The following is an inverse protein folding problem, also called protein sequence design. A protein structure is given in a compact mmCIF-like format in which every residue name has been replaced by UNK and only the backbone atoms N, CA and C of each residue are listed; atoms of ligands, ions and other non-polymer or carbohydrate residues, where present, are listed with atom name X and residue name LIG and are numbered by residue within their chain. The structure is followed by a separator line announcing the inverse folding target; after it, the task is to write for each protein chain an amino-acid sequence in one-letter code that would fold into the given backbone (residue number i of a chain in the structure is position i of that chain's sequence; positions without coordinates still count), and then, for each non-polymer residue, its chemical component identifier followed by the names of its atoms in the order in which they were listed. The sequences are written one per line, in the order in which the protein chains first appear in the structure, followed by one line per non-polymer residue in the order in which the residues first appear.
data_IF_303772471826
#
_entry.id   IF_303772471826
#
_cell.length_a   1.000
_cell.length_b   1.000
_cell.length_c   1.000
_cell.angle_alpha   90.00
_cell.angle_beta   90.00
_cell.angle_gamma   90.00
#
_symmetry.space_group_name_H-M   'P 1'
#
loop_
_entity.id
_entity.type
_entity.pdbx_description
1 polymer ?
#
# COMPACT_ATOMS: atom_id res chain seq x y z
N UNK A 1 9.97 -14.67 21.08
CA UNK A 1 9.75 -13.14 21.53
C UNK A 1 10.31 -12.68 20.54
N UNK A 2 9.38 -11.60 20.05
CA UNK A 2 10.13 -10.74 18.99
C UNK A 2 10.69 -9.30 20.26
N UNK A 3 11.59 -9.25 20.09
CA UNK A 3 12.63 -8.19 21.01
C UNK A 3 11.68 -6.83 20.44
N UNK A 4 10.68 -6.34 21.15
CA UNK A 4 10.11 -4.82 21.12
C UNK A 4 11.24 -3.89 21.77
N UNK A 5 12.18 -3.59 21.55
CA UNK A 5 13.11 -2.67 22.49
C UNK A 5 13.72 -1.76 21.48
N UNK A 6 14.35 -2.55 20.32
CA UNK A 6 14.81 -1.41 19.26
C UNK A 6 13.56 -1.04 18.07
N UNK A 7 13.04 -0.29 18.00
CA UNK A 7 12.22 0.68 17.19
C UNK A 7 12.81 1.32 16.20
N UNK A 8 12.34 0.69 14.75
CA UNK A 8 13.30 1.75 13.77
C UNK A 8 12.36 2.31 12.57
N UNK A 9 12.37 3.41 12.03
CA UNK A 9 11.40 3.50 11.04
C UNK A 9 12.27 4.12 9.62
N UNK A 10 11.20 3.98 8.83
CA UNK A 10 12.10 4.78 7.32
C UNK A 10 10.24 5.52 6.72
N UNK A 11 10.84 6.92 6.64
CA UNK A 11 10.09 7.61 5.96
C UNK A 11 10.54 8.36 4.94
N UNK A 12 9.50 7.62 3.74
CA UNK A 12 10.06 7.86 2.21
C UNK A 12 8.82 9.20 2.08
N UNK A 13 9.63 10.47 1.69
CA UNK A 13 8.95 11.36 1.10
C UNK A 13 9.18 12.01 -0.58
N UNK A 14 7.86 12.17 -0.75
CA UNK A 14 8.06 12.32 -2.79
C UNK A 14 7.33 13.15 -3.23
N UNK A 15 7.84 13.90 -3.99
CA UNK A 15 7.58 15.25 -4.73
C UNK A 15 8.23 14.75 -6.20
N UNK A 16 7.26 16.66 -6.72
CA UNK A 16 7.94 16.70 -8.06
C UNK A 16 8.70 18.42 -8.19
N UNK A 17 9.96 18.10 -9.02
CA UNK A 17 10.32 19.41 -8.83
C UNK A 17 9.87 20.53 -9.82
N UNK A 18 10.04 21.91 -9.78
CA UNK A 18 9.76 22.96 -10.76
C UNK A 18 9.88 22.36 -12.09
N UNK A 19 10.73 21.33 -12.20
CA UNK A 19 11.17 20.82 -13.74
C UNK A 19 10.51 19.79 -14.39
N UNK A 20 9.60 19.27 -13.29
CA UNK A 20 8.84 17.71 -13.63
C UNK A 20 9.66 16.72 -13.42
N UNK A 21 10.45 16.92 -12.42
CA UNK A 21 11.04 15.24 -12.26
C UNK A 21 11.02 15.44 -10.72
N UNK A 22 10.68 13.70 -10.44
CA UNK A 22 10.20 12.82 -9.18
C UNK A 22 11.58 13.13 -8.13
N UNK A 23 11.53 13.76 -6.97
CA UNK A 23 12.46 13.42 -6.51
C UNK A 23 11.77 12.55 -5.04
N UNK A 24 12.33 11.83 -4.52
CA UNK A 24 12.35 11.47 -3.34
C UNK A 24 13.56 11.32 -2.04
N UNK A 25 13.32 11.85 -0.82
CA UNK A 25 13.95 11.79 0.25
C UNK A 25 14.07 10.38 1.20
N UNK A 26 14.58 9.87 1.64
CA UNK A 26 14.71 8.62 2.88
C UNK A 26 15.26 9.49 4.04
N UNK A 27 13.97 9.58 5.00
CA UNK A 27 14.70 9.85 6.51
C UNK A 27 14.29 8.79 7.19
N UNK A 28 15.25 8.45 8.05
CA UNK A 28 15.59 7.09 8.53
C UNK A 28 16.51 7.47 9.96
N UNK A 29 16.72 6.24 10.75
CA UNK A 29 17.79 7.10 11.99
C UNK A 29 19.27 7.38 11.57
N UNK A 30 19.99 7.94 12.02
CA UNK A 30 19.57 8.53 13.47
C UNK A 30 18.58 10.21 13.47
N UNK A 31 17.60 9.94 12.38
CA UNK A 31 16.90 11.56 12.73
C UNK A 31 15.59 11.61 13.54
N UNK A 32 15.93 12.00 14.22
CA UNK A 32 14.34 12.01 15.30
C UNK A 32 13.15 12.09 14.65
N UNK A 33 12.15 11.22 14.88
CA UNK A 33 11.00 11.41 14.13
C UNK A 33 9.90 11.69 15.09
N UNK A 34 8.78 12.14 15.59
CA UNK A 34 7.42 11.48 15.84
C UNK A 34 6.69 11.51 14.99
N UNK A 35 5.46 10.49 15.46
CA UNK A 35 4.20 10.35 14.54
C UNK A 35 2.87 9.85 15.31
N UNK A 36 1.84 10.66 14.75
CA UNK A 36 0.52 9.91 15.83
C UNK A 36 -0.66 9.75 14.50
N UNK A 37 -0.22 7.85 13.78
CA UNK A 37 -1.46 8.08 12.86
C UNK A 37 -2.92 7.51 14.03
N UNK A 38 -4.07 8.39 13.59
CA UNK A 38 -5.29 7.23 13.69
C UNK A 38 -5.70 6.86 12.60
N UNK A 39 -6.22 5.58 12.92
CA UNK A 39 -7.09 4.84 11.70
C UNK A 39 -8.78 5.09 12.21
N UNK A 40 -9.45 4.48 11.55
CA UNK A 40 -10.84 4.09 11.87
C UNK A 40 -11.48 3.80 10.80
N UNK A 41 -12.80 2.43 11.12
CA UNK A 41 -13.79 2.57 10.54
C UNK A 41 -15.07 3.39 10.45
N UNK A 42 -14.83 4.48 11.28
CA UNK A 42 -16.00 5.61 11.33
C UNK A 42 -15.39 6.73 10.97
N UNK A 43 -14.65 7.20 10.67
CA UNK A 43 -14.09 8.54 10.52
C UNK A 43 -13.03 8.19 9.61
N UNK A 44 -12.81 9.26 8.89
CA UNK A 44 -11.37 9.62 8.51
C UNK A 44 -10.25 9.63 9.15
N UNK A 45 -9.11 8.89 8.57
CA UNK A 45 -7.92 8.70 9.21
C UNK A 45 -7.47 10.01 9.02
N UNK A 46 -6.32 10.26 10.14
CA UNK A 46 -5.29 11.51 10.16
C UNK A 46 -4.07 10.81 10.82
N UNK A 47 -3.25 11.22 10.44
CA UNK A 47 -1.31 11.24 10.29
C UNK A 47 -0.98 12.31 10.38
N UNK A 48 -0.01 12.47 11.18
CA UNK A 48 0.92 13.72 11.70
C UNK A 48 2.37 13.21 11.75
N UNK A 49 3.15 13.90 10.97
CA UNK A 49 4.68 13.24 11.17
C UNK A 49 5.25 14.43 11.70
N UNK A 50 6.27 14.68 12.77
CA UNK A 50 7.10 15.58 12.91
C UNK A 50 8.41 15.07 12.64
N UNK A 51 9.45 15.76 11.86
CA UNK A 51 10.40 15.12 11.87
C UNK A 51 11.81 16.59 12.38
N UNK A 52 12.62 15.95 13.19
CA UNK A 52 13.45 16.94 13.85
C UNK A 52 14.43 17.13 12.70
N UNK A 53 15.24 18.52 12.44
CA UNK A 53 16.37 18.89 11.92
C UNK A 53 16.45 18.15 10.26
N UNK A 54 15.60 18.09 9.69
CA UNK A 54 15.18 17.82 8.33
C UNK A 54 16.03 18.88 7.34
N UNK A 55 17.12 18.81 6.07
CA UNK A 55 17.64 19.27 5.65
C UNK A 55 16.79 20.35 5.14
N UNK A 56 17.57 21.88 4.64
CA UNK A 56 17.06 22.77 4.25
C UNK A 56 16.08 22.48 3.00
N UNK A 57 16.86 21.91 1.77
CA UNK A 57 16.42 21.94 0.67
C UNK A 57 15.25 21.01 0.50
N UNK A 58 15.08 19.90 1.49
CA UNK A 58 14.12 18.94 1.38
C UNK A 58 12.52 19.58 2.18
N UNK A 59 13.60 20.59 3.56
CA UNK A 59 12.04 21.35 4.00
C UNK A 59 11.56 22.05 3.04
N UNK A 60 11.92 23.20 2.26
CA UNK A 60 11.30 23.56 1.02
C UNK A 60 10.72 22.76 -0.12
N UNK A 61 11.55 22.03 -0.42
CA UNK A 61 10.81 21.27 -1.47
C UNK A 61 9.32 20.95 -0.89
N UNK A 62 9.10 20.24 0.24
CA UNK A 62 8.36 19.88 0.71
C UNK A 62 7.05 20.60 1.12
N UNK A 63 7.86 21.91 1.68
CA UNK A 63 6.61 22.87 1.99
C UNK A 63 5.26 22.77 0.90
N UNK A 64 4.05 22.98 1.77
CA UNK A 64 2.81 23.02 1.73
C UNK A 64 1.29 23.52 2.46
N UNK A 65 1.12 23.99 1.76
CA UNK A 65 -0.37 25.05 2.80
C UNK A 65 -1.57 24.44 1.68
N UNK A 66 -2.49 24.92 2.65
CA UNK A 66 -3.89 24.79 1.76
C UNK A 66 -3.96 25.68 0.15
N UNK A 67 -4.00 26.91 0.14
CA UNK A 67 -4.08 27.45 -0.84
C UNK A 67 -2.87 26.70 -2.17
N UNK A 68 -2.17 26.02 -1.88
CA UNK A 68 -1.02 25.43 -2.50
C UNK A 68 -1.67 24.34 -3.51
N UNK A 69 -2.53 23.78 -2.29
CA UNK A 69 -2.47 22.49 -2.64
C UNK A 69 -4.16 22.35 -4.01
N UNK A 70 -4.73 23.81 -3.48
CA UNK A 70 -6.17 24.33 -4.46
C UNK A 70 -5.53 24.58 -5.81
N UNK A 71 -4.82 25.60 -5.87
CA UNK A 71 -3.82 26.59 -7.05
C UNK A 71 -2.94 25.01 -7.67
N UNK A 72 -2.14 24.64 -7.43
CA UNK A 72 -0.98 23.74 -8.09
C UNK A 72 -1.17 22.14 -7.49
N UNK A 73 -1.62 21.38 -8.08
CA UNK A 73 -1.81 20.13 -7.74
C UNK A 73 -0.37 19.02 -7.80
N UNK A 74 0.50 19.31 -7.58
CA UNK A 74 1.58 18.92 -7.55
C UNK A 74 1.60 17.91 -6.20
N UNK A 75 1.22 16.95 -6.58
CA UNK A 75 1.21 15.76 -5.39
C UNK A 75 2.69 15.63 -4.94
N UNK A 76 2.40 15.79 -3.84
CA UNK A 76 3.44 15.27 -2.71
C UNK A 76 3.26 14.17 -1.88
N UNK A 77 3.43 13.32 -1.78
CA UNK A 77 2.95 11.95 -0.90
C UNK A 77 4.16 11.54 0.47
N UNK A 78 4.22 10.48 1.22
CA UNK A 78 4.77 9.89 2.09
C UNK A 78 4.27 8.96 2.66
N UNK A 79 5.11 7.86 2.90
CA UNK A 79 5.14 6.78 3.00
C UNK A 79 5.79 6.43 4.36
N UNK A 80 5.34 6.14 5.76
CA UNK A 80 5.87 5.46 6.69
C UNK A 80 5.56 4.47 7.29
N UNK A 81 6.97 3.57 7.20
CA UNK A 81 7.41 2.62 8.42
C UNK A 81 7.57 2.54 9.38
N UNK A 82 7.50 1.72 10.14
CA UNK A 82 8.17 1.79 11.15
C UNK A 82 7.95 0.26 12.07
N UNK A 83 8.63 -0.39 13.08
CA UNK A 83 9.15 -1.97 13.64
C UNK A 83 9.72 -2.24 14.33
N UNK A 84 10.31 -3.08 14.77
CA UNK A 84 11.18 -3.53 15.90
C UNK A 84 12.32 -4.66 14.97
N UNK A 85 13.51 -4.30 15.18
CA UNK A 85 14.48 -5.20 13.89
C UNK A 85 14.48 -4.21 12.93
N UNK A 86 14.77 -5.69 11.39
CA UNK A 86 14.67 -5.21 10.18
C UNK A 86 13.36 -5.29 9.75
N UNK A 87 12.37 -5.63 10.62
CA UNK A 87 10.54 -5.86 10.08
C UNK A 87 10.16 -3.92 10.30
N UNK A 88 10.07 -3.61 9.40
CA UNK A 88 9.17 -2.28 9.15
C UNK A 88 7.80 -2.76 8.35
N UNK A 89 6.67 -2.04 8.86
CA UNK A 89 5.69 -2.46 8.51
C UNK A 89 5.09 -1.16 8.27
N UNK A 90 4.16 -0.96 6.96
CA UNK A 90 3.62 0.25 6.28
C UNK A 90 2.60 0.64 7.77
N UNK A 91 2.87 1.96 8.01
CA UNK A 91 1.95 2.62 9.38
C UNK A 91 0.80 3.70 8.75
N UNK A 92 1.69 4.17 7.61
CA UNK A 92 0.67 4.94 7.35
C UNK A 92 1.54 5.43 5.37
N UNK A 93 0.60 5.60 4.87
CA UNK A 93 0.87 6.16 3.66
C UNK A 93 -0.59 6.99 2.73
N UNK A 94 0.07 8.43 2.30
CA UNK A 94 -1.10 9.16 1.42
C UNK A 94 -0.38 10.71 1.30
N UNK A 95 -1.10 11.32 0.87
CA UNK A 95 -0.90 12.97 0.39
C UNK A 95 -0.21 13.64 1.43
N UNK A 96 0.69 14.87 1.05
CA UNK A 96 0.69 15.73 2.08
C UNK A 96 -0.52 16.61 1.95
N UNK A 97 -1.33 16.67 2.97
CA UNK A 97 -2.49 18.24 3.17
C UNK A 97 -1.81 19.21 3.74
N UNK A 98 -0.57 19.37 4.50
CA UNK A 98 0.00 20.35 4.58
C UNK A 98 1.30 20.12 5.44
N UNK A 99 2.52 20.69 4.91
CA UNK A 99 3.95 20.74 5.65
C UNK A 99 4.23 22.20 5.29
N UNK A 100 4.94 22.15 7.21
CA UNK A 100 5.53 23.44 7.76
C UNK A 100 6.76 23.14 8.36
N UNK A 101 7.62 24.08 8.05
CA UNK A 101 8.92 23.55 9.02
C UNK A 101 8.70 25.31 9.71
N UNK A 102 9.69 24.96 11.15
CA UNK A 102 9.83 26.55 12.03
C UNK A 102 10.65 26.06 12.84
N UNK A 103 11.50 26.83 13.44
CA UNK A 103 12.80 26.38 14.46
C UNK A 103 11.87 26.87 15.58
N UNK A 104 12.41 26.01 16.34
CA UNK A 104 11.98 25.70 17.74
C UNK A 104 13.39 25.30 18.79
N UNK A 105 13.58 26.26 19.54
CA UNK A 105 14.70 26.56 20.54
C UNK A 105 15.96 26.60 18.95
N UNK A 106 17.11 25.72 19.34
CA UNK A 106 18.19 24.73 18.22
C UNK A 106 17.93 24.07 17.21
N UNK A 107 16.70 23.60 17.37
CA UNK A 107 16.41 22.24 16.10
C UNK A 107 15.02 23.37 15.59
N UNK A 108 15.18 22.65 14.11
CA UNK A 108 14.11 22.79 13.27
C UNK A 108 13.45 21.78 12.95
N UNK A 109 11.58 22.12 13.15
CA UNK A 109 11.03 21.24 13.36
C UNK A 109 9.87 20.90 11.92
N UNK A 110 9.75 20.20 11.54
CA UNK A 110 8.98 20.04 10.23
C UNK A 110 8.18 19.14 10.28
N UNK A 111 6.26 19.98 10.66
CA UNK A 111 5.01 19.06 11.00
C UNK A 111 4.54 18.48 9.39
N UNK A 112 4.53 17.14 8.98
CA UNK A 112 3.72 16.99 8.52
C UNK A 112 2.18 16.21 8.34
N UNK A 113 1.45 17.00 7.33
CA UNK A 113 -0.02 16.52 7.72
C UNK A 113 -0.73 15.94 6.54
N UNK A 114 -0.89 14.80 7.33
CA UNK A 114 -1.19 13.74 5.44
C UNK A 114 -2.60 12.95 5.62
N UNK A 115 -3.34 12.94 4.39
CA UNK A 115 -4.59 12.64 4.15
C UNK A 115 -4.46 10.86 3.19
N UNK A 116 -5.59 10.36 3.34
CA UNK A 116 -5.64 9.52 2.51
C UNK A 116 -5.92 9.70 1.03
N UNK A 117 -5.59 9.41 -0.03
CA UNK A 117 -5.68 9.71 -1.20
C UNK A 117 -6.71 9.45 -1.50
N UNK A 118 -7.40 10.96 -2.94
CA UNK A 118 -8.45 10.86 -3.85
C UNK A 118 -9.59 11.17 -2.39
N UNK A 119 -9.42 11.04 -1.44
CA UNK A 119 -11.02 11.61 -0.65
C UNK A 119 -11.19 12.53 -0.55
N UNK A 120 -10.13 13.67 -0.83
CA UNK A 120 -10.22 15.21 -1.30
C UNK A 120 -10.63 15.84 -2.23
N UNK A 121 -10.32 15.11 -3.40
CA UNK A 121 -10.32 15.76 -4.69
C UNK A 121 -11.19 14.98 -5.86
N UNK A 122 -11.36 14.15 -5.33
CA UNK A 122 -12.24 13.24 -6.38
C UNK A 122 -14.07 13.44 -6.43
N UNK A 123 -14.46 14.12 -7.36
CA UNK A 123 -15.92 14.17 -7.67
C UNK A 123 -16.75 13.42 -8.54
N UNK A 124 -17.51 12.93 -8.20
CA UNK A 124 -18.51 12.13 -9.28
C UNK A 124 -20.03 12.80 -9.27
N UNK A 125 -20.13 12.96 -10.06
CA UNK A 125 -21.70 13.14 -11.21
C UNK A 125 -22.41 12.03 -11.84
N UNK A 126 -23.39 11.18 -11.23
CA UNK A 126 -23.72 9.81 -12.28
C UNK A 126 -25.16 9.92 -11.50
N UNK A 127 -25.98 8.91 -12.28
CA UNK A 127 -27.66 8.78 -12.23
C UNK A 127 -27.59 6.57 -12.19
N UNK A 128 -27.38 5.92 -11.33
CA UNK A 128 -27.85 4.94 -11.53
C UNK A 128 -29.62 4.78 -11.45
N UNK A 129 -29.78 3.38 -12.40
CA UNK A 129 -31.15 3.27 -12.93
C UNK A 129 -31.84 2.70 -12.26
N UNK A 130 -32.90 2.54 -12.08
CA UNK A 130 -33.73 1.56 -10.95
C UNK A 130 -33.27 0.31 -11.65
N UNK A 131 -32.74 -0.58 -10.80
CA UNK A 131 -32.59 -2.11 -10.73
C UNK A 131 -30.99 -2.00 -10.40
N UNK A 132 -30.24 -1.04 -10.54
CA UNK A 132 -28.76 -1.35 -10.41
C UNK A 132 -28.39 -1.41 -8.86
N UNK A 133 -27.83 -2.69 -8.54
CA UNK A 133 -27.58 -2.79 -7.80
C UNK A 133 -26.64 -2.54 -7.17
N UNK A 134 -26.68 -2.10 -5.09
CA UNK A 134 -25.84 -1.45 -4.59
C UNK A 134 -24.59 -1.66 -4.86
N UNK A 135 -23.74 -2.91 -5.09
CA UNK A 135 -22.62 -3.69 -5.76
C UNK A 135 -21.72 -3.40 -6.92
N UNK A 136 -22.72 -2.98 -7.72
CA UNK A 136 -22.44 -2.45 -9.18
C UNK A 136 -22.64 -0.38 -8.92
N UNK A 137 -23.25 -0.05 -8.30
CA UNK A 137 -23.04 1.28 -7.78
C UNK A 137 -21.81 1.72 -7.28
N UNK A 138 -20.98 0.80 -5.62
CA UNK A 138 -20.01 0.76 -5.13
C UNK A 138 -18.96 0.67 -6.31
N UNK A 139 -18.89 -0.72 -7.10
CA UNK A 139 -17.84 -0.20 -7.78
C UNK A 139 -17.41 0.71 -9.19
N UNK A 140 -18.69 1.01 -9.15
CA UNK A 140 -18.53 2.05 -10.22
C UNK A 140 -18.19 3.63 -9.84
N UNK A 141 -18.45 3.59 -8.59
CA UNK A 141 -18.18 4.83 -7.24
C UNK A 141 -16.40 4.77 -6.84
N UNK A 142 -15.76 3.63 -6.48
CA UNK A 142 -14.96 3.27 -6.29
C UNK A 142 -13.74 3.35 -7.66
N UNK A 143 -14.92 3.13 -8.58
CA UNK A 143 -13.64 3.44 -9.59
C UNK A 143 -13.06 4.88 -10.07
N UNK A 144 -13.52 5.59 -9.49
CA UNK A 144 -13.46 6.99 -9.85
C UNK A 144 -12.55 7.60 -8.50
N UNK A 145 -12.13 6.64 -7.75
CA UNK A 145 -10.79 6.79 -6.88
C UNK A 145 -9.58 5.69 -7.22
N UNK A 146 -8.87 6.62 -8.43
CA UNK A 146 -7.43 6.34 -9.39
C UNK A 146 -6.84 5.54 -7.92
N UNK A 147 -6.10 6.02 -7.07
CA UNK A 147 -5.38 6.09 -6.16
C UNK A 147 -5.36 4.90 -5.11
N UNK A 148 -6.91 4.55 -4.30
CA UNK A 148 -7.55 3.28 -4.00
C UNK A 148 -7.31 2.10 -4.53
N UNK A 149 -7.53 1.10 -3.82
CA UNK A 149 -7.59 -0.81 -4.41
C UNK A 149 -8.86 -0.94 -3.40
N UNK A 150 -9.45 -1.56 -4.24
CA UNK A 150 -10.82 -2.33 -3.60
C UNK A 150 -9.82 -3.73 -2.93
N UNK A 151 -9.79 -3.46 -1.66
CA UNK A 151 -9.84 -4.40 -0.69
C UNK A 151 -10.93 -5.20 -0.07
N UNK A 152 -11.77 -5.49 0.82
CA UNK A 152 -12.62 -6.47 1.23
C UNK A 152 -13.71 -5.86 1.23
N UNK A 153 -14.81 -5.99 0.55
CA UNK A 153 -16.27 -5.86 0.22
C UNK A 153 -17.19 -6.47 0.97
N UNK A 154 -17.97 -6.12 1.97
CA UNK A 154 -18.79 -7.03 2.81
C UNK A 154 -19.85 -7.02 2.13
N UNK A 155 -21.07 -7.83 2.45
CA UNK A 155 -22.41 -7.96 2.03
C UNK A 155 -22.68 -6.70 1.30
N UNK A 156 -23.04 -5.75 0.44
CA UNK A 156 -24.06 -5.17 -0.13
C UNK A 156 -25.09 -5.59 -0.94
N UNK A 157 -26.53 -5.60 -0.37
CA UNK A 157 -27.06 -6.36 -0.81
C UNK A 157 -28.15 -5.31 -0.54
N UNK A 158 -29.37 -5.55 -2.26
CA UNK A 158 -30.03 -4.48 -2.72
C UNK A 158 -29.94 -4.06 -3.83
N UNK A 159 -30.77 -2.94 -4.43
CA UNK A 159 -30.76 -2.01 -5.56
C UNK A 159 -31.77 -1.05 -5.48
N UNK A 160 -31.26 -0.03 -6.91
CA UNK A 160 -32.22 1.18 -6.78
C UNK A 160 -34.00 0.31 -6.83
N UNK A 161 -34.79 1.65 -6.42
CA UNK A 161 -36.08 1.36 -6.76
C UNK A 161 -36.57 2.13 -7.60
N UNK A 162 -35.55 3.09 -7.69
CA UNK A 162 -36.17 4.19 -8.97
C UNK A 162 -35.04 4.97 -9.22
N UNK A 163 -34.69 5.47 -10.28
CA UNK A 163 -33.39 6.09 -10.94
C UNK A 163 -32.94 7.21 -9.72
N UNK A 164 -31.55 7.29 -9.20
CA UNK A 164 -30.80 7.87 -7.97
C UNK A 164 -30.09 8.67 -8.58
N UNK A 165 -29.90 9.79 -8.15
CA UNK A 165 -28.58 10.68 -8.67
C UNK A 165 -27.69 11.06 -7.38
N UNK A 166 -26.31 10.66 -8.07
CA UNK A 166 -25.07 11.23 -7.05
C UNK A 166 -24.44 11.73 -7.24
N UNK A 167 -24.17 13.13 -6.82
CA UNK A 167 -23.49 14.10 -6.89
C UNK A 167 -22.59 14.64 -6.01
N UNK A 168 -21.94 14.52 -6.27
CA UNK A 168 -20.47 15.30 -4.82
C UNK A 168 -19.43 14.26 -4.90
N UNK A 169 -18.89 14.93 -3.79
CA UNK A 169 -17.59 13.99 -3.14
C UNK A 169 -17.55 12.55 -3.36
N UNK A 170 -16.73 11.81 -3.97
CA UNK A 170 -16.83 10.73 -4.33
C UNK A 170 -16.71 9.44 -3.11
N UNK A 171 -15.78 9.68 -2.22
CA UNK A 171 -15.89 9.06 -0.94
C UNK A 171 -16.73 9.20 0.40
N UNK A 172 -17.96 10.34 0.18
CA UNK A 172 -18.68 10.55 0.92
C UNK A 172 -19.91 10.11 0.14
N UNK A 173 -20.10 9.83 -1.13
CA UNK A 173 -20.79 9.26 -2.12
C UNK A 173 -21.18 7.70 -1.30
N UNK A 174 -19.75 7.05 -1.27
CA UNK A 174 -19.38 5.70 -1.30
C UNK A 174 -20.19 5.44 0.15
N UNK A 175 -19.74 6.53 1.02
CA UNK A 175 -20.26 6.28 2.58
C UNK A 175 -21.59 6.40 2.75
N UNK A 176 -22.56 7.30 1.99
CA UNK A 176 -23.65 7.04 1.91
C UNK A 176 -24.37 5.87 1.59
N UNK A 177 -23.69 5.54 0.02
CA UNK A 177 -24.15 3.74 -0.46
C UNK A 177 -23.74 3.02 0.58
N UNK A 178 -23.07 2.80 1.30
CA UNK A 178 -22.36 1.23 1.98
C UNK A 178 -23.03 1.82 3.83
N UNK A 179 -23.96 2.85 4.10
CA UNK A 179 -24.65 3.20 5.77
C UNK A 179 -23.03 3.59 6.66
N UNK A 180 -21.98 3.92 6.09
CA UNK A 180 -21.28 4.55 6.55
C UNK A 180 -19.94 3.13 7.18
N UNK A 181 -19.79 2.14 6.40
CA UNK A 181 -18.99 0.85 6.71
C UNK A 181 -18.38 1.01 5.98
N UNK A 182 -17.50 1.88 5.19
CA UNK A 182 -16.46 1.67 4.30
C UNK A 182 -15.28 2.78 5.27
N UNK A 183 -14.06 2.30 5.31
CA UNK A 183 -13.43 2.81 5.45
C UNK A 183 -12.14 2.92 4.94
N UNK A 184 -10.63 3.59 4.53
CA UNK A 184 -9.33 3.01 3.91
C UNK A 184 -8.16 2.76 4.83
N UNK A 185 -7.15 2.01 4.77
CA UNK A 185 -6.12 1.69 5.13
C UNK A 185 -5.19 1.14 4.36
N UNK A 186 -3.93 2.36 4.37
CA UNK A 186 -3.32 2.43 3.64
C UNK A 186 -3.43 2.49 1.77
N UNK A 187 -4.41 2.83 1.26
CA UNK A 187 -4.81 2.96 0.57
C UNK A 187 -5.59 1.49 -0.08
N UNK A 188 -6.41 1.50 0.49
CA UNK A 188 -6.92 -0.29 0.48
C UNK A 188 -8.09 0.35 0.77
N UNK A 189 -9.65 0.63 -0.13
CA UNK A 189 -10.83 0.71 0.48
C UNK A 189 -11.83 -0.15 0.61
N UNK A 190 -12.23 -0.50 2.16
CA UNK A 190 -12.70 -1.40 3.02
C UNK A 190 -14.09 -1.32 2.81
N UNK A 191 -15.05 -2.01 2.74
CA UNK A 191 -16.48 -2.15 3.26
C UNK A 191 -16.92 -3.50 4.74
N UNK A 192 -16.67 -3.58 5.54
CA UNK A 192 -17.13 -4.49 6.26
C UNK A 192 -18.56 -3.95 7.42
N UNK A 193 -19.18 -4.77 7.47
CA UNK A 193 -20.56 -4.53 8.23
C UNK A 193 -20.49 -4.66 10.31
N UNK A 194 -20.58 -4.36 10.73
CA UNK A 194 -20.74 -4.17 12.17
C UNK A 194 -19.94 -5.44 12.68
N UNK A 195 -20.36 -7.00 12.40
CA UNK A 195 -20.21 -8.47 12.88
C UNK A 195 -19.07 -9.01 11.45
N UNK A 196 -19.04 -7.99 10.41
CA UNK A 196 -17.67 -8.38 9.68
C UNK A 196 -16.44 -8.19 9.90
N UNK A 197 -15.34 -9.06 10.39
CA UNK A 197 -13.76 -8.47 9.74
C UNK A 197 -13.10 -8.49 8.98
N UNK A 198 -11.46 -8.36 9.11
CA UNK A 198 -10.54 -8.50 7.62
C UNK A 198 -10.50 -9.68 7.37
N UNK A 199 -10.91 -10.82 6.68
CA UNK A 199 -10.42 -12.50 6.55
C UNK A 199 -8.95 -12.45 6.05
N UNK A 200 -8.51 -11.41 5.77
CA UNK A 200 -6.90 -11.77 4.79
C UNK A 200 -6.56 -11.87 6.21
N UNK A 201 -6.24 -11.37 7.03
CA UNK A 201 -5.25 -11.12 8.90
C UNK A 201 -6.34 -11.98 9.47
N UNK A 202 -5.23 -13.30 10.06
CA UNK A 202 -5.45 -13.59 11.22
C UNK A 202 -6.18 -13.15 12.84
N UNK A 203 -6.45 -13.78 13.58
CA UNK A 203 -6.75 -13.52 15.45
C UNK A 203 -5.35 -12.43 15.83
N UNK A 204 -5.22 -11.70 16.08
CA UNK A 204 -4.48 -11.37 16.79
C UNK A 204 -4.54 -11.55 18.17
N UNK A 205 -3.88 -12.01 18.92
CA UNK A 205 -3.88 -12.07 20.43
C UNK A 205 -3.17 -11.16 21.39
N UNK A 206 -4.29 -10.38 22.42
CA UNK A 206 -3.17 -8.91 22.78
C UNK A 206 -3.49 -9.36 24.66
N UNK A 207 -2.22 -9.80 25.10
CA UNK A 207 -1.97 -10.05 26.46
C UNK A 207 -1.17 -9.86 26.74
N UNK A 208 -0.29 -9.98 28.24
CA UNK A 208 0.63 -9.18 29.13
C UNK A 208 1.91 -9.42 28.20
N UNK A 209 2.06 -10.38 27.72
CA UNK A 209 3.30 -11.20 27.03
C UNK A 209 3.61 -10.56 25.86
N UNK A 210 2.28 -10.14 24.93
CA UNK A 210 2.09 -10.01 23.88
C UNK A 210 2.11 -8.01 23.78
N UNK A 211 2.65 -7.66 24.30
CA UNK A 211 2.53 -5.92 25.15
C UNK A 211 1.09 -4.89 25.64
N UNK A 212 0.17 -5.97 25.72
CA UNK A 212 -0.84 -5.09 26.60
C UNK A 212 -0.04 -4.34 27.87
N UNK A 213 -0.80 -3.05 28.21
CA UNK A 213 0.37 -2.50 29.18
C UNK A 213 -0.35 -2.09 30.24
N UNK A 214 -1.66 -1.67 29.82
CA UNK A 214 -3.11 -0.93 31.16
C UNK A 214 -3.87 -2.67 31.02
N UNK A 215 -5.13 -2.48 31.90
CA UNK A 215 -6.11 -2.96 32.54
C UNK A 215 -6.92 -2.45 31.22
N UNK A 216 -7.18 -3.16 30.69
CA UNK A 216 -8.82 -3.19 29.48
C UNK A 216 -9.63 -2.17 30.56
N UNK A 217 -10.13 -0.95 29.72
CA UNK A 217 -11.49 -0.16 30.06
C UNK A 217 -12.16 -0.07 28.80
N UNK A 218 -13.95 -0.08 29.47
CA UNK A 218 -15.23 -0.15 28.81
C UNK A 218 -15.36 1.07 28.67
N UNK A 219 -15.85 1.76 27.38
CA UNK A 219 -17.10 2.79 27.62
C UNK A 219 -17.92 2.05 26.65
N UNK A 220 -19.29 2.31 27.75
CA UNK A 220 -20.26 1.96 26.83
C UNK A 220 -20.05 0.10 26.29
N UNK A 221 -20.09 0.70 24.70
CA UNK A 221 -19.63 -0.79 24.17
C UNK A 221 -18.66 -0.66 23.32
N UNK A 222 -17.63 -0.11 23.49
CA UNK A 222 -16.65 -0.01 22.97
C UNK A 222 -15.69 -0.65 24.07
N UNK A 223 -14.80 -1.19 24.09
CA UNK A 223 -13.37 -1.75 24.84
C UNK A 223 -12.01 -0.95 24.35
N UNK A 224 -11.27 0.27 25.01
CA UNK A 224 -10.17 0.91 24.75
C UNK A 224 -9.12 0.13 25.31
N UNK A 225 -7.64 -0.38 24.87
CA UNK A 225 -6.86 -0.45 25.41
C UNK A 225 -5.31 0.33 24.73
N UNK A 226 -4.63 -0.13 25.43
CA UNK A 226 -3.29 0.54 25.62
C UNK A 226 -2.20 -0.85 25.49
N UNK A 227 -1.32 -1.01 24.50
CA UNK A 227 0.06 -1.67 24.11
C UNK A 227 0.99 -0.92 23.87
N UNK A 228 2.07 -1.53 23.81
CA UNK A 228 3.26 -1.21 23.20
C UNK A 228 2.84 -0.98 21.62
N UNK A 229 3.61 -0.27 20.90
CA UNK A 229 3.95 -0.31 19.81
C UNK A 229 3.63 -1.34 18.92
N UNK A 230 2.44 -1.89 18.15
CA UNK A 230 2.06 -2.70 17.11
C UNK A 230 1.66 -2.61 15.85
N UNK A 231 2.38 -1.78 15.17
CA UNK A 231 2.38 -1.50 13.41
C UNK A 231 1.50 -2.75 12.81
N UNK A 232 1.11 -3.82 13.07
CA UNK A 232 0.92 -5.18 12.32
C UNK A 232 -0.70 -5.17 12.87
N UNK A 233 -1.10 -4.53 13.41
CA UNK A 233 -2.57 -4.42 13.92
C UNK A 233 -3.04 -3.63 13.16
N UNK A 234 -4.31 -4.09 12.20
CA UNK A 234 -5.22 -3.14 11.27
C UNK A 234 -6.52 -2.68 11.63
N UNK A 235 -7.10 -1.81 11.06
CA UNK A 235 -8.58 -1.53 11.59
C UNK A 235 -9.16 -2.68 10.39
N UNK A 236 -10.63 -2.94 11.20
CA UNK A 236 -11.15 -3.87 11.20
C UNK A 236 -10.77 -5.66 11.23
N UNK A 237 -10.09 -5.82 11.48
CA UNK A 237 -8.66 -7.19 11.94
C UNK A 237 -9.54 -7.40 13.18
N UNK A 238 -9.57 -8.71 13.18
CA UNK A 238 -9.98 -9.75 14.40
C UNK A 238 -9.12 -9.55 15.12
N UNK A 239 -9.06 -9.51 16.68
CA UNK A 239 -7.77 -9.76 17.86
C UNK A 239 -8.95 -10.26 18.76
N UNK A 240 -8.41 -11.23 20.01
CA UNK A 240 -8.52 -11.36 20.92
C UNK A 240 -7.73 -11.05 22.06
N UNK A 241 -8.23 -10.89 23.45
CA UNK A 241 -7.72 -9.96 24.53
C UNK A 241 -7.77 -11.40 25.57
N UNK A 242 -6.62 -11.67 26.03
CA UNK A 242 -6.41 -12.39 27.03
C UNK A 242 -5.84 -10.99 28.88
N UNK A 243 -6.43 -10.72 29.43
CA UNK A 243 -6.17 -9.81 30.22
C UNK A 243 -5.97 -10.73 31.50
N UNK A 244 -4.69 -10.52 32.36
CA UNK A 244 -4.21 -11.03 33.53
C UNK A 244 -4.79 -10.57 34.88
N UNK A 245 -5.74 -9.55 34.51
CA UNK A 245 -6.14 -8.74 35.81
C UNK A 245 -7.93 -8.34 35.24
N UNK A 246 -8.21 -9.11 34.64
CA UNK A 246 -9.89 -8.65 33.96
C UNK A 246 -10.37 -9.44 32.99
N UNK A 247 -10.33 -10.87 33.41
CA UNK A 247 -10.74 -11.88 32.75
C UNK A 247 -12.11 -11.87 31.97
N UNK A 248 -13.10 -11.00 32.49
CA UNK A 248 -14.37 -10.75 32.08
C UNK A 248 -14.54 -9.76 30.94
N UNK A 249 -13.37 -9.11 30.63
CA UNK A 249 -12.92 -8.54 28.88
C UNK A 249 -12.01 -9.76 27.95
N UNK A 250 -12.02 -10.80 28.62
CA UNK A 250 -11.43 -11.86 27.63
C UNK A 250 -12.56 -12.36 26.46
N UNK A 251 -12.19 -11.64 25.11
CA UNK A 251 -12.79 -12.83 23.66
C UNK A 251 -12.49 -11.73 22.60
N UNK A 252 -13.07 -12.18 21.82
CA UNK A 252 -12.80 -11.38 20.02
C UNK A 252 -13.52 -10.30 20.19
N UNK A 253 -12.85 -9.41 19.44
CA UNK A 253 -13.03 -8.31 19.10
C UNK A 253 -12.58 -7.87 17.98
N UNK A 254 -13.83 -6.92 16.73
CA UNK A 254 -13.28 -6.07 15.84
C UNK A 254 -11.97 -5.15 15.88
N UNK A 255 -11.14 -4.57 15.47
CA UNK A 255 -10.69 -3.33 15.79
C UNK A 255 -11.49 -2.02 15.20
N UNK A 256 -11.98 -1.36 15.98
CA UNK A 256 -12.73 0.19 15.24
C UNK A 256 -11.81 1.10 14.95
N UNK A 257 -10.77 0.98 15.59
CA UNK A 257 -9.62 2.37 15.72
C UNK A 257 -8.30 1.30 16.08
N UNK A 258 -7.47 2.54 15.25
CA UNK A 258 -5.97 2.24 15.71
C UNK A 258 -5.12 3.40 15.69
N UNK A 259 -4.83 3.58 16.82
CA UNK A 259 -3.78 5.38 17.42
C UNK A 259 -2.95 4.92 17.64
N UNK A 260 -1.38 5.06 16.22
CA UNK A 260 -0.18 4.64 17.10
C UNK A 260 0.22 6.07 17.11
N UNK A 261 1.16 6.12 18.79
CA UNK A 261 1.83 7.80 19.10
C UNK A 261 3.08 7.23 19.48
N UNK A 262 4.06 7.73 18.77
CA UNK A 262 5.26 6.93 18.75
C UNK A 262 6.06 8.22 18.71
N UNK A 263 6.87 7.96 19.70
CA UNK A 263 8.70 8.78 19.22
C UNK A 263 9.74 8.06 19.05
N UNK A 264 10.41 7.78 18.13
CA UNK A 264 11.66 7.42 17.56
C UNK A 264 13.28 8.44 17.67
N UNK A 265 13.86 7.92 18.16
CA UNK A 265 15.27 8.94 18.08
C UNK A 265 16.30 8.08 18.70
N UNK A 266 17.43 8.45 18.08
CA UNK A 266 18.64 8.09 18.33
C UNK A 266 19.42 8.35 20.16
N UNK A 267 18.85 9.25 20.17
CA UNK A 267 19.01 10.00 21.53
C UNK A 267 18.31 9.96 22.97
N UNK A 268 16.97 9.96 22.32
CA UNK A 268 16.21 9.95 23.63
C UNK A 268 15.26 8.76 23.30
N UNK A 269 14.81 8.33 24.40
CA UNK A 269 13.61 7.22 24.49
C UNK A 269 12.31 7.74 24.73
N UNK A 270 11.66 8.03 23.88
CA UNK A 270 9.94 8.43 23.63
C UNK A 270 8.76 7.54 23.63
N UNK A 271 7.80 8.19 23.88
CA UNK A 271 6.47 7.51 23.26
C UNK A 271 6.49 6.20 22.78
N UNK A 272 5.74 5.22 22.76
CA UNK A 272 5.73 3.86 21.58
C UNK A 272 4.80 3.29 21.67
N UNK A 273 3.63 3.71 21.73
CA UNK A 273 2.14 3.12 22.02
C UNK A 273 1.55 2.98 20.99
N UNK A 274 0.57 1.93 21.04
CA UNK A 274 -0.71 1.79 20.42
C UNK A 274 -1.90 1.46 21.29
N UNK A 275 -2.77 2.38 20.93
CA UNK A 275 -4.31 2.41 21.66
C UNK A 275 -5.21 2.16 20.68
N UNK A 276 -6.19 0.91 21.10
CA UNK A 276 -7.34 0.57 20.01
C UNK A 276 -8.35 0.25 20.91
N UNK A 277 -9.44 0.94 19.73
CA UNK A 277 -11.01 1.29 20.30
C UNK A 277 -11.42 -0.41 19.99
N UNK A 278 -12.22 -1.12 20.59
CA UNK A 278 -12.22 -2.74 19.91
C UNK A 278 -13.75 -2.56 20.60
N UNK A 279 -14.47 -3.37 19.06
CA UNK A 279 -15.96 -3.79 19.30
C UNK A 279 -16.12 -5.40 19.61
N UNK A 280 -16.90 -5.36 20.50
CA UNK A 280 -17.16 -6.82 20.91
C UNK A 280 -17.99 -7.85 19.65
N UNK A 281 -17.35 -9.17 18.97
CA UNK A 281 -18.09 -10.11 18.19
C UNK A 281 -18.68 -10.72 18.89
N UNK A 282 -20.07 -11.07 18.79
CA UNK A 282 -20.47 -12.25 19.35
C UNK A 282 -20.91 -13.62 17.98
N UNK A 283 -19.18 -14.19 18.71
CA UNK A 283 -19.34 -15.14 17.49
C UNK A 283 -20.06 -16.29 17.73
N UNK A 284 -21.13 -16.04 16.46
CA UNK A 284 -21.94 -18.06 16.85
C UNK A 284 -20.62 -19.14 16.92
N UNK A 285 -21.73 -19.98 18.33
CA UNK A 285 -20.77 -20.87 17.78
C UNK A 285 -20.63 -22.25 16.74
N UNK A 286 -20.12 -22.00 15.91
CA UNK A 286 -19.54 -22.86 14.53
C UNK A 286 -18.63 -22.77 14.50
N UNK A 287 -17.32 -23.10 14.76
CA UNK A 287 -16.38 -23.95 13.82
C UNK A 287 -15.21 -24.06 15.12
N UNK A 288 -14.93 -25.17 15.26
CA UNK A 288 -14.11 -25.82 16.06
C UNK A 288 -12.73 -25.40 15.16
N UNK A 289 -11.54 -25.35 15.49
CA UNK A 289 -10.17 -25.67 15.94
C UNK A 289 -9.23 -25.17 14.63
N UNK A 290 -8.74 -23.89 15.06
CA UNK A 290 -7.27 -23.85 15.22
C UNK A 290 -6.62 -22.86 15.85
N UNK A 291 -6.96 -22.70 17.10
CA UNK A 291 -6.32 -21.41 18.21
C UNK A 291 -4.36 -22.17 17.91
N UNK A 292 -3.87 -21.71 16.96
CA UNK A 292 -2.25 -21.92 17.04
C UNK A 292 -1.81 -19.98 17.51
N UNK A 293 -1.84 -20.77 19.09
CA UNK A 293 -0.83 -19.46 19.30
C UNK A 293 0.61 -19.24 18.57
N UNK A 294 0.33 -17.92 17.84
CA UNK A 294 1.76 -16.84 17.35
C UNK A 294 2.38 -17.35 15.85
N UNK A 295 2.35 -16.76 14.84
CA UNK A 295 2.72 -16.77 14.07
C UNK A 295 4.01 -15.51 14.34
N UNK A 296 5.35 -16.00 15.17
CA UNK A 296 6.75 -15.46 13.88
C UNK A 296 6.37 -15.24 12.77
N UNK A 297 5.91 -13.94 12.31
CA UNK A 297 5.42 -14.03 10.72
C UNK A 297 5.85 -14.38 10.18
N UNK A 298 5.70 -14.90 9.65
CA UNK A 298 6.12 -15.20 7.98
C UNK A 298 4.55 -15.21 7.19
N UNK A 299 4.42 -14.67 6.71
CA UNK A 299 3.32 -15.04 5.82
C UNK A 299 3.52 -15.84 4.85
N UNK A 300 3.27 -17.19 5.48
CA UNK A 300 3.03 -18.49 4.07
C UNK A 300 1.96 -18.70 3.94
N UNK A 301 1.65 -17.98 3.18
CA UNK A 301 0.15 -17.91 2.29
C UNK A 301 0.07 -19.86 1.80
N UNK A 302 -1.13 -20.08 2.75
CA UNK A 302 -1.71 -21.49 2.26
C UNK A 302 -2.36 -21.28 0.87
N UNK A 303 -1.41 -21.36 -0.21
CA UNK A 303 -1.64 -21.52 -1.61
C UNK A 303 -2.73 -22.93 -1.87
N UNK A 304 -3.63 -23.00 -2.06
CA UNK A 304 -4.59 -23.71 -2.61
C UNK A 304 -4.32 -23.68 -3.97
N UNK A 305 -4.20 -24.79 -4.45
CA UNK A 305 -4.02 -25.04 -5.95
C UNK A 305 -5.35 -24.38 -6.69
N UNK A 306 -5.23 -23.10 -7.12
CA UNK A 306 -5.91 -23.17 -8.43
C UNK A 306 -4.96 -23.18 -9.51
N UNK A 307 -5.95 -24.03 -10.39
CA UNK A 307 -4.90 -24.22 -11.92
C UNK A 307 -5.21 -22.82 -12.45
N UNK A 308 -4.53 -22.39 -13.21
CA UNK A 308 -4.35 -21.05 -14.39
C UNK A 308 -5.72 -21.30 -15.42
N UNK A 309 -6.75 -20.88 -14.37
CA UNK A 309 -7.84 -20.42 -15.27
C UNK A 309 -7.11 -19.06 -16.79
N UNK A 310 -7.87 -19.12 -17.83
CA UNK A 310 -7.35 -17.92 -18.62
C UNK A 310 -7.44 -16.61 -18.09
N UNK A 311 -6.74 -15.92 -17.85
CA UNK A 311 -7.00 -14.34 -17.23
C UNK A 311 -8.68 -13.81 -18.20
N UNK A 312 -9.39 -13.64 -18.15
CA UNK A 312 -10.66 -12.58 -18.74
C UNK A 312 -10.85 -11.63 -17.21
N UNK A 313 -9.46 -11.44 -17.07
CA UNK A 313 -9.31 -10.68 -15.64
C UNK A 313 -9.94 -9.11 -16.07
N UNK A 314 -10.89 -8.63 -14.95
CA UNK A 314 -11.42 -7.15 -15.30
C UNK A 314 -10.11 -6.67 -14.82
N UNK A 315 -9.99 -5.16 -16.18
CA UNK A 315 -8.33 -4.84 -15.77
C UNK A 315 -8.78 -4.10 -14.88
N UNK A 316 -7.51 -3.90 -13.47
CA UNK A 316 -7.77 -2.72 -12.64
C UNK A 316 -8.11 -1.30 -12.80
N UNK A 317 -8.86 -0.65 -11.78
CA UNK A 317 -9.10 0.72 -12.30
C UNK A 317 -7.72 1.69 -12.46
N UNK A 318 -6.67 1.55 -11.40
CA UNK A 318 -5.53 1.90 -12.01
C UNK A 318 -4.53 1.81 -13.53
N UNK A 319 -5.17 0.62 -14.42
CA UNK A 319 -4.55 0.45 -15.58
C UNK A 319 -5.86 1.45 -16.10
N UNK A 320 -6.78 1.30 -16.16
CA UNK A 320 -7.67 2.34 -16.52
C UNK A 320 -7.42 3.82 -16.77
N UNK A 321 -7.23 4.27 -15.32
CA UNK A 321 -6.99 5.40 -15.37
C UNK A 321 -5.38 6.29 -16.42
N UNK A 322 -4.45 5.22 -15.61
CA UNK A 322 -3.16 5.30 -16.38
C UNK A 322 -3.57 5.17 -17.99
N UNK A 323 -3.86 4.15 -18.63
CA UNK A 323 -4.64 4.06 -19.95
C UNK A 323 -5.14 5.22 -20.72
N UNK A 324 -5.78 5.74 -19.87
CA UNK A 324 -6.94 7.17 -20.33
C UNK A 324 -5.47 8.58 -20.15
N UNK A 325 -4.99 8.96 -18.92
CA UNK A 325 -3.94 9.58 -18.56
C UNK A 325 -2.50 9.50 -20.32
N UNK A 326 -2.33 8.15 -20.83
CA UNK A 326 -1.33 7.68 -21.91
C UNK A 326 -2.02 8.59 -23.27
N UNK A 327 -3.46 8.08 -23.31
CA UNK A 327 -4.10 8.70 -24.58
C UNK A 327 -4.36 10.20 -24.62
N UNK A 328 -4.58 10.54 -23.41
CA UNK A 328 -4.72 12.28 -23.14
C UNK A 328 -3.65 12.78 -22.93
N UNK A 329 -2.46 12.39 -22.90
CA UNK A 329 -1.19 13.01 -22.76
C UNK A 329 -0.32 12.14 -23.31
N UNK A 330 -0.37 11.92 -24.89
CA UNK A 330 0.81 11.30 -25.33
C UNK A 330 2.35 11.83 -25.42
N UNK A 331 3.27 11.04 -24.88
CA UNK A 331 4.72 11.12 -24.00
C UNK A 331 4.94 11.74 -22.90
N UNK A 332 3.87 12.01 -22.25
CA UNK A 332 3.84 12.45 -20.79
C UNK A 332 3.28 11.35 -19.91
N UNK A 333 3.40 10.18 -20.02
CA UNK A 333 3.75 8.82 -18.88
C UNK A 333 5.37 9.41 -17.96
N UNK A 334 5.78 10.57 -17.81
CA UNK A 334 6.02 11.24 -16.97
C UNK A 334 6.07 11.47 -15.34
N UNK A 335 7.05 10.40 -15.00
CA UNK A 335 7.65 10.44 -14.12
C UNK A 335 6.52 10.72 -12.57
N UNK A 336 6.25 9.96 -11.38
CA UNK A 336 5.46 10.01 -10.66
C UNK A 336 4.19 8.75 -10.49
N UNK A 337 4.22 8.38 -11.35
CA UNK A 337 2.52 7.03 -11.15
C UNK A 337 3.81 5.89 -11.02
N UNK A 338 3.54 5.13 -9.87
CA UNK A 338 3.70 3.96 -9.43
C UNK A 338 2.79 3.00 -9.70
N UNK A 339 3.50 1.94 -10.27
CA UNK A 339 2.77 0.61 -9.81
C UNK A 339 2.90 0.22 -8.34
N UNK A 340 3.71 0.12 -8.11
CA UNK A 340 4.34 -0.51 -6.53
C UNK A 340 4.99 0.73 -5.99
N UNK A 341 5.31 0.61 -4.66
CA UNK A 341 6.20 1.56 -3.55
C UNK A 341 7.71 0.96 -4.20
N UNK A 342 7.88 0.55 -5.22
CA UNK A 342 9.45 0.56 -5.81
C UNK A 342 9.37 0.18 -7.46
N UNK A 343 8.35 0.46 -8.06
CA UNK A 343 8.45 0.46 -9.63
C UNK A 343 7.51 1.26 -10.36
N UNK A 344 7.55 2.19 -10.81
CA UNK A 344 7.32 3.43 -11.64
C UNK A 344 6.50 2.93 -13.15
N UNK A 345 5.50 3.09 -13.40
CA UNK A 345 4.92 3.17 -14.58
C UNK A 345 5.98 3.86 -15.81
N UNK A 346 6.80 4.06 -15.73
CA UNK A 346 7.29 5.09 -16.40
C UNK A 346 8.72 3.93 -16.76
N UNK A 347 9.13 2.85 -15.92
CA UNK A 347 10.37 2.27 -15.47
C UNK A 347 9.81 1.02 -16.29
N UNK A 348 8.57 0.53 -16.38
CA UNK A 348 7.70 -0.24 -16.85
C UNK A 348 7.73 -0.32 -18.21
N UNK A 349 7.32 1.15 -18.93
CA UNK A 349 7.35 1.41 -20.07
C UNK A 349 8.14 1.89 -20.78
N UNK A 350 8.70 2.28 -20.40
CA UNK A 350 10.01 3.34 -20.93
C UNK A 350 11.23 2.71 -20.65
N UNK A 351 11.66 1.44 -19.83
CA UNK A 351 12.98 1.24 -19.49
C UNK A 351 13.76 0.47 -20.86
N UNK A 352 14.34 1.43 -21.31
CA UNK A 352 15.28 0.75 -22.15
C UNK A 352 16.33 1.23 -23.72
N UNK A 353 17.49 1.38 -23.41
CA UNK A 353 18.03 2.48 -24.26
C UNK A 353 17.73 2.85 -25.54
N UNK A 354 16.69 1.77 -26.06
CA UNK A 354 16.18 2.16 -27.52
C UNK A 354 14.75 1.53 -28.21
N UNK A 355 14.23 2.52 -26.76
CA UNK A 355 12.50 2.50 -26.81
C UNK A 355 12.04 3.78 -27.66
N UNK A 356 11.11 3.35 -28.78
CA UNK A 356 10.77 4.77 -30.02
C UNK A 356 9.70 5.65 -28.94
N UNK A 357 10.10 7.11 -29.48
CA UNK A 357 9.45 7.90 -28.81
C UNK A 357 7.94 7.92 -28.69
N UNK A 358 7.41 6.96 -29.20
CA UNK A 358 5.66 6.78 -29.74
C UNK A 358 5.29 5.07 -28.97
N UNK A 359 6.20 5.16 -27.90
CA UNK A 359 6.03 3.72 -27.26
C UNK A 359 4.61 3.39 -26.60
N UNK A 360 4.13 4.58 -26.03
CA UNK A 360 2.89 5.14 -25.64
C UNK A 360 1.67 4.51 -26.68
N UNK A 361 1.96 4.67 -28.44
CA UNK A 361 0.85 4.68 -29.13
C UNK A 361 0.59 2.98 -29.30
N UNK A 362 1.31 1.93 -28.65
CA UNK A 362 1.30 1.03 -28.87
C UNK A 362 0.66 0.04 -27.47
N UNK A 363 0.78 0.99 -26.64
CA UNK A 363 0.09 0.32 -25.03
C UNK A 363 -1.50 0.19 -25.11
N UNK A 364 -1.63 -1.05 -24.76
CA UNK A 364 -2.75 -0.99 -24.24
C UNK A 364 -3.22 -1.30 -22.77
N UNK A 365 -4.72 -1.48 -22.67
CA UNK A 365 -5.04 -1.80 -21.07
C UNK A 365 -4.23 -3.67 -20.76
N UNK A 366 -4.47 -4.16 -21.47
CA UNK A 366 -4.31 -6.03 -21.22
C UNK A 366 -2.73 -5.59 -21.23
N UNK A 367 -1.86 -5.55 -21.89
CA UNK A 367 -0.58 -4.77 -21.72
C UNK A 367 -0.33 -4.21 -20.17
N UNK A 368 -1.22 -2.88 -19.65
CA UNK A 368 -0.71 -2.74 -18.66
C UNK A 368 -0.89 -3.25 -17.57
N UNK A 369 -1.93 -3.87 -17.70
CA UNK A 369 -2.81 -5.22 -16.49
C UNK A 369 -1.52 -6.16 -16.51
N UNK A 370 -0.53 -6.26 -17.51
CA UNK A 370 0.48 -7.49 -17.42
C UNK A 370 1.29 -7.19 -16.73
N UNK A 371 2.01 -6.05 -17.08
CA UNK A 371 2.86 -4.65 -16.38
C UNK A 371 2.73 -4.71 -14.87
N UNK A 372 1.44 -4.22 -14.04
CA UNK A 372 0.87 -3.95 -12.95
C UNK A 372 1.17 -5.23 -11.93
N UNK A 373 0.90 -6.52 -12.69
CA UNK A 373 0.76 -8.21 -12.01
C UNK A 373 2.49 -8.45 -12.16
N UNK A 374 3.10 -8.20 -12.82
CA UNK A 374 4.33 -8.46 -12.65
C UNK A 374 5.39 -7.95 -12.24
N UNK A 375 4.89 -6.00 -11.72
CA UNK A 375 5.41 -5.34 -11.44
C UNK A 375 5.10 -5.80 -9.51
N UNK A 376 3.84 -6.22 -9.33
CA UNK A 376 3.39 -6.09 -8.00
C UNK A 376 4.03 -7.91 -7.23
N UNK A 377 3.72 -8.73 -8.29
CA UNK A 377 4.60 -9.91 -8.01
C UNK A 377 6.08 -10.13 -7.33
N UNK A 378 6.73 -9.17 -8.12
CA UNK A 378 8.50 -8.80 -7.82
C UNK A 378 8.45 -8.06 -6.59
N UNK A 379 7.87 -7.16 -6.67
CA UNK A 379 8.02 -5.96 -5.24
C UNK A 379 7.66 -6.73 -4.17
N UNK A 380 6.28 -7.39 -4.00
CA UNK A 380 5.88 -8.80 -2.85
C UNK A 380 7.54 -9.73 -2.51
N UNK A 381 7.99 -10.07 -3.65
CA UNK A 381 9.03 -11.06 -3.32
C UNK A 381 9.91 -10.51 -2.81
N UNK A 382 10.80 -8.94 -3.22
CA UNK A 382 11.86 -8.02 -2.70
C UNK A 382 11.31 -7.88 -1.34
N UNK A 383 10.31 -7.51 -1.18
CA UNK A 383 10.09 -6.81 0.57
C UNK A 383 10.06 -8.24 1.48
N UNK A 384 9.72 -9.39 0.67
CA UNK A 384 9.72 -10.60 1.73
C UNK A 384 11.24 -10.63 2.18
N UNK A 385 12.33 -10.91 1.10
CA UNK A 385 13.33 -11.46 0.72
C UNK A 385 14.65 -10.71 0.67
N UNK A 386 14.53 -9.33 0.58
CA UNK A 386 15.16 -8.19 0.29
C UNK A 386 14.60 -7.32 0.36
N UNK A 387 14.30 -6.55 2.08
CA UNK A 387 13.61 -5.24 1.87
C UNK A 387 14.09 -4.29 2.41
N UNK A 388 15.53 -4.06 2.27
CA UNK A 388 16.16 -2.77 2.25
C UNK A 388 16.73 -2.43 0.90
N UNK A 389 16.59 -3.54 -0.32
CA UNK A 389 17.10 -3.61 -1.68
C UNK A 389 16.19 -2.61 -2.74
N UNK A 390 16.80 -1.81 -3.26
CA UNK A 390 16.46 -1.50 -4.46
C UNK A 390 16.14 -1.97 -5.63
N UNK A 391 15.23 -1.98 -6.24
CA UNK A 391 14.80 -2.34 -7.42
C UNK A 391 15.42 -1.65 -8.48
N UNK A 392 16.36 -1.79 -9.42
CA UNK A 392 16.78 -0.81 -10.78
C UNK A 392 15.84 -1.97 -11.92
N UNK A 393 15.11 -1.76 -12.46
CA UNK A 393 14.01 -2.36 -13.63
C UNK A 393 15.01 -1.31 -15.07
N UNK A 394 15.50 -2.66 -16.08
CA UNK A 394 16.23 -2.60 -16.93
C UNK A 394 15.22 -2.68 -18.29
N UNK A 395 14.66 -3.27 -18.50
CA UNK A 395 13.68 -3.36 -19.06
C UNK A 395 12.01 -3.74 -18.43
N UNK A 396 10.89 -3.51 -18.90
CA UNK A 396 9.85 -3.81 -19.02
C UNK A 396 8.83 -4.35 -20.22
N UNK A 397 8.31 -3.69 -20.81
CA UNK A 397 7.24 -3.43 -21.83
C UNK A 397 8.40 -2.91 -23.42
N UNK A 398 8.33 -4.37 -23.97
CA UNK A 398 9.08 -3.64 -25.58
C UNK A 398 8.06 -3.76 -26.38
N UNK A 399 8.19 -2.53 -27.63
CA UNK A 399 7.39 -2.66 -28.71
C UNK A 399 8.46 -3.58 -29.45
N UNK A 400 7.28 -4.31 -30.69
CA UNK A 400 7.68 -5.26 -31.81
C UNK A 400 9.19 -4.72 -31.95
N UNK A 401 9.04 -3.46 -32.52
CA UNK A 401 10.45 -2.85 -33.12
C UNK A 401 11.52 -2.96 -31.93
N UNK A 402 11.61 -2.32 -30.76
CA UNK A 402 12.31 -2.58 -29.42
C UNK A 402 13.11 -3.79 -29.64
N UNK A 403 11.72 -5.17 -29.71
CA UNK A 403 12.58 -6.34 -29.16
C UNK A 403 13.28 -6.76 -30.31
N UNK A 404 12.86 -6.43 -31.36
CA UNK A 404 13.90 -7.05 -32.82
C UNK A 404 15.03 -6.59 -32.72
N UNK A 405 15.68 -4.74 -32.28
CA UNK A 405 16.50 -4.22 -32.03
C UNK A 405 17.33 -4.59 -30.59
N UNK A 406 16.65 -5.73 -29.78
CA UNK A 406 17.43 -5.92 -28.67
C UNK A 406 17.89 -7.37 -29.01
N UNK A 407 19.40 -7.57 -29.00
CA UNK A 407 20.43 -8.84 -29.18
C UNK A 407 19.57 -9.76 -28.43
N UNK A 408 19.47 -11.07 -28.80
CA UNK A 408 19.43 -12.21 -28.24
C UNK A 408 17.82 -11.99 -27.69
N UNK A 409 17.14 -11.33 -27.81
CA UNK A 409 15.42 -11.27 -27.70
C UNK A 409 14.76 -12.31 -28.66
N UNK A 410 13.98 -13.25 -27.63
CA UNK A 410 13.08 -13.99 -28.30
C UNK A 410 12.05 -13.17 -29.28
N UNK A 411 11.46 -14.16 -30.10
CA UNK A 411 10.35 -13.49 -31.47
C UNK A 411 9.24 -13.69 -30.80
N UNK A 412 9.03 -14.39 -29.70
CA UNK A 412 7.79 -14.06 -28.84
C UNK A 412 8.25 -14.16 -27.37
N UNK A 413 8.83 -12.31 -26.82
CA UNK A 413 9.56 -12.28 -25.76
C UNK A 413 8.16 -12.46 -24.76
N UNK A 414 8.34 -12.15 -23.39
CA UNK A 414 7.09 -12.06 -22.41
C UNK A 414 6.97 -10.49 -22.49
N UNK A 415 8.00 -9.47 -22.43
CA UNK A 415 8.42 -8.35 -22.63
C UNK A 415 7.20 -7.75 -23.75
N UNK A 416 7.03 -8.32 -25.10
CA UNK A 416 6.04 -7.78 -25.76
C UNK A 416 4.50 -7.53 -25.20
N UNK A 417 4.54 -8.24 -24.04
CA UNK A 417 3.34 -8.24 -23.55
C UNK A 417 2.66 -7.54 -22.32
N UNK A 418 4.12 -7.23 -22.12
CA UNK A 418 4.61 -6.01 -21.14
C UNK A 418 4.42 -7.34 -19.56
N UNK A 419 4.57 -8.43 -19.70
CA UNK A 419 4.49 -9.23 -19.17
C UNK A 419 6.07 -9.93 -17.90
N UNK A 420 7.07 -9.08 -18.32
CA UNK A 420 8.50 -9.60 -18.05
C UNK A 420 8.95 -8.16 -17.74
N UNK A 421 10.05 -8.58 -16.81
CA UNK A 421 11.07 -7.50 -15.72
C UNK A 421 12.57 -8.15 -16.37
N UNK A 422 13.34 -7.13 -16.69
CA UNK A 422 14.28 -7.40 -16.58
C UNK A 422 15.17 -6.12 -15.47
N UNK A 423 15.92 -6.80 -14.44
CA UNK A 423 16.53 -5.75 -12.86
C UNK A 423 17.59 -6.49 -12.79
N UNK A 424 17.91 -5.47 -11.86
CA UNK A 424 19.03 -6.25 -10.49
C UNK A 424 18.48 -5.48 -9.62
N UNK A 425 19.05 -6.26 -7.72
CA UNK A 425 18.60 -5.11 -6.93
C UNK A 425 19.94 -4.69 -6.14
N UNK A 426 20.16 -3.57 -5.93
CA UNK A 426 21.39 -2.22 -5.79
C UNK A 426 21.73 -3.18 -4.33
N UNK A 427 22.99 -2.98 -4.10
CA UNK A 427 23.93 -4.02 -3.02
C UNK A 427 23.35 -5.72 -2.81
N UNK A 428 22.63 -5.96 -3.77
CA UNK A 428 22.54 -7.48 -3.59
C UNK A 428 23.09 -8.47 -5.05
N UNK A 429 24.16 -9.59 -4.55
CA UNK A 429 24.98 -9.97 -5.70
C UNK A 429 24.21 -10.43 -6.44
N UNK A 430 24.20 -10.36 -8.12
CA UNK A 430 23.38 -11.71 -9.07
C UNK A 430 23.35 -13.11 -8.65
N UNK A 431 24.76 -13.63 -7.96
CA UNK A 431 24.56 -15.02 -7.34
C UNK A 431 23.76 -15.11 -6.17
N UNK A 432 23.73 -14.02 -5.16
CA UNK A 432 22.95 -14.50 -3.98
C UNK A 432 20.74 -14.03 -4.25
N UNK A 433 20.77 -13.20 -5.21
CA UNK A 433 19.42 -13.18 -6.13
C UNK A 433 19.39 -14.55 -6.75
N UNK A 434 20.20 -15.11 -7.80
CA UNK A 434 19.85 -16.53 -8.71
C UNK A 434 19.67 -17.59 -7.33
N UNK A 435 20.32 -17.26 -6.46
CA UNK A 435 20.12 -18.19 -5.45
C UNK A 435 18.49 -18.39 -4.95
N UNK A 436 18.55 -17.27 -4.38
CA UNK A 436 16.94 -16.82 -3.59
C UNK A 436 15.68 -16.84 -4.75
N UNK A 437 15.58 -17.17 -5.79
CA UNK A 437 15.04 -16.89 -7.12
C UNK A 437 14.51 -18.11 -7.57
N UNK A 438 15.91 -19.02 -7.29
CA UNK A 438 15.63 -20.53 -8.05
C UNK A 438 14.84 -21.24 -6.96
N UNK A 439 15.02 -20.59 -5.83
CA UNK A 439 14.11 -21.28 -4.44
C UNK A 439 12.76 -20.84 -4.60
N UNK A 440 12.60 -19.45 -4.37
CA UNK A 440 11.48 -19.36 -4.08
C UNK A 440 10.41 -18.50 -4.94
N UNK A 441 10.89 -18.07 -6.33
CA UNK A 441 9.74 -17.28 -7.49
C UNK A 441 9.29 -18.91 -8.29
N UNK A 442 8.47 -18.37 -8.22
CA UNK A 442 7.55 -19.32 -9.24
C UNK A 442 6.86 -19.51 -10.08
N UNK A 443 7.27 -17.96 -10.73
CA UNK A 443 6.72 -17.46 -11.95
C UNK A 443 8.30 -17.76 -13.10
N UNK A 444 7.49 -17.22 -13.98
CA UNK A 444 9.52 -17.29 -15.15
C UNK A 444 10.67 -16.95 -14.39
N UNK A 445 11.66 -17.24 -14.60
CA UNK A 445 13.13 -17.11 -14.61
C UNK A 445 14.23 -17.39 -15.48
N UNK A 446 15.00 -15.68 -15.64
CA UNK A 446 16.47 -16.42 -16.55
C UNK A 446 16.75 -15.50 -15.58
N UNK A 447 18.20 -16.00 -16.14
CA UNK A 447 19.54 -15.36 -15.31
C UNK A 447 20.73 -14.81 -16.32
N UNK A 448 21.24 -13.81 -15.67
CA UNK A 448 22.01 -13.04 -16.81
C UNK A 448 23.48 -12.71 -15.72
N UNK A 449 24.69 -12.32 -16.38
CA UNK A 449 25.92 -11.73 -15.59
C UNK A 449 25.23 -10.70 -14.58
N UNK A 450 24.58 -9.48 -15.09
CA UNK A 450 23.89 -8.19 -14.14
C UNK A 450 22.90 -8.20 -13.65
N UNK A 451 21.83 -9.50 -13.68
CA UNK A 451 20.56 -9.40 -13.06
C UNK A 451 20.27 -10.96 -13.59
N UNK A 452 18.64 -10.39 -13.43
CA UNK A 452 17.45 -11.44 -13.34
C UNK A 452 16.57 -11.17 -14.39
N UNK A 453 15.67 -12.19 -15.51
CA UNK A 453 14.94 -11.86 -15.87
C UNK A 453 13.36 -12.42 -15.23
N UNK A 454 12.29 -11.62 -14.88
CA UNK A 454 11.40 -12.43 -14.36
C UNK A 454 9.85 -12.32 -15.17
N UNK A 455 9.31 -13.41 -15.17
CA UNK A 455 8.19 -13.13 -16.32
C UNK A 455 6.71 -14.06 -15.22
N UNK A 456 5.84 -13.63 -16.13
CA UNK A 456 4.28 -14.06 -15.98
C UNK A 456 4.46 -15.38 -16.29
N UNK A 457 5.26 -16.04 -17.31
CA UNK A 457 5.18 -17.25 -17.82
C UNK A 457 6.26 -18.17 -16.68
N UNK A 458 5.58 -19.43 -15.97
CA UNK A 458 6.17 -20.41 -14.95
C UNK A 458 6.65 -21.33 -15.74
N UNK A 459 6.90 -21.36 -17.38
CA UNK A 459 7.23 -22.65 -17.72
C UNK A 459 8.83 -21.82 -18.19
N UNK A 460 9.24 -20.45 -18.19
CA UNK A 460 10.04 -19.41 -18.58
C UNK A 460 11.49 -19.97 -17.99
N UNK A 461 12.57 -20.65 -18.50
CA UNK A 461 13.92 -20.78 -17.66
C UNK A 461 14.85 -20.69 -18.92
N UNK A 462 15.63 -19.98 -18.57
CA UNK A 462 17.18 -19.51 -19.03
C UNK A 462 18.03 -18.90 -18.33
N UNK A 463 19.20 -19.40 -19.18
CA UNK A 463 20.64 -18.48 -18.71
C UNK A 463 20.82 -17.51 -19.92
N UNK A 464 20.72 -16.27 -20.18
CA UNK A 464 21.34 -15.80 -21.08
C UNK A 464 22.69 -15.13 -21.20
N UNK A 465 23.24 -15.03 -22.34
CA UNK A 465 24.61 -14.52 -22.55
C UNK A 465 24.43 -12.95 -22.42
N UNK A 466 25.24 -12.67 -21.18
CA UNK A 466 25.52 -11.63 -20.70
C UNK A 466 26.65 -10.84 -21.35
#
# INVERSE_FOLDING_TARGET
MHNKFQCHYRLLVNWIDDKGNPKQEIVKDPVTIEFNVTKSTQSENSTRITVYNLDGATREAIYQDRIMLDTNPHIKWVSLEAGYSDQLTLVSWGYIQECRSYRSGVDFVTVIDVTDPDILTEYCGTTFEAGTTFKEAYKYLVSNLPSLKIGETGVLEGAFQVPTVFDGNTFVLINKLTGGHTFIDNGVINTLNDNETLSDYGCYLIAADTGLLETPKRYDHILEINMLFEPTIKVGQLVEIKSSTQTRFDGQYKVLSVNHNCMISGAESGTRTTTLQLQFIETLPNSNENLTANPSGSASSIVKNNEVQPINSKISSSVQAVYKYIKEHAGAVKQGLFITNRISWREMIYSGKNQPNNVFKQVNTGILANCENIATKLTDFVNTYYPGAKIVVHSGYRTAQNNVNTEGSAKKSNHLKGAAIDFHLEGVSVAQMTKRFKQSWRYGLGTYSWGLHVSLNPRERFRGKG
#
